data_IF_985932008202
#
_entry.id   IF_985932008202
#
_cell.length_a   1.000
_cell.length_b   1.000
_cell.length_c   1.000
_cell.angle_alpha   90.00
_cell.angle_beta   90.00
_cell.angle_gamma   90.00
#
_symmetry.space_group_name_H-M   'P 1'
#
loop_
_entity.id
_entity.type
_entity.pdbx_description
1 polymer ?
#
# COMPACT_ATOMS: atom_id res chain seq x y z
N UNK A 1 9.58 -16.54 4.88
CA UNK A 1 8.78 -15.75 6.28
C UNK A 1 7.88 -17.06 6.67
N UNK A 2 7.52 -16.82 8.10
CA UNK A 2 6.81 -17.76 8.48
C UNK A 2 5.27 -17.82 8.44
N UNK A 3 5.17 -16.19 8.44
CA UNK A 3 3.92 -15.39 8.76
C UNK A 3 3.26 -15.85 7.08
N UNK A 4 3.93 -15.56 5.86
CA UNK A 4 3.76 -15.81 4.60
C UNK A 4 3.33 -17.66 4.35
N UNK A 5 4.12 -18.53 5.29
CA UNK A 5 3.58 -19.86 4.86
C UNK A 5 2.66 -20.21 5.73
N UNK A 6 1.61 -20.00 7.03
CA UNK A 6 0.67 -19.50 7.78
C UNK A 6 -0.38 -19.49 6.62
N UNK A 7 -0.05 -17.89 6.07
CA UNK A 7 -1.25 -17.88 4.95
C UNK A 7 -1.51 -18.71 3.39
N UNK A 8 -0.56 -19.09 3.50
CA UNK A 8 -0.56 -19.97 1.69
C UNK A 8 -0.94 -21.44 2.50
N UNK A 9 -0.88 -21.74 3.48
CA UNK A 9 -1.59 -23.12 4.46
C UNK A 9 -2.61 -22.64 4.42
N UNK A 10 -3.38 -21.74 4.81
CA UNK A 10 -4.64 -21.28 5.49
C UNK A 10 -5.21 -21.41 4.05
N UNK A 11 -4.90 -20.55 3.26
CA UNK A 11 -5.39 -20.59 1.63
C UNK A 11 -5.91 -21.78 0.89
N UNK A 12 -4.75 -22.73 0.80
CA UNK A 12 -4.41 -24.14 0.44
C UNK A 12 -6.07 -24.94 0.91
N UNK A 13 -6.34 -24.50 2.21
CA UNK A 13 -7.27 -25.36 3.29
C UNK A 13 -8.70 -24.86 2.88
N UNK A 14 -8.48 -23.96 2.53
CA UNK A 14 -9.95 -23.00 2.24
C UNK A 14 -10.35 -23.57 0.77
N UNK A 15 -8.95 -23.47 -0.18
CA UNK A 15 -9.46 -23.99 -1.32
C UNK A 15 -9.65 -25.23 -1.74
N UNK A 16 -8.84 -26.66 -0.55
CA UNK A 16 -8.87 -27.84 -1.18
C UNK A 16 -10.08 -28.94 -0.20
N UNK A 17 -11.09 -27.61 0.43
CA UNK A 17 -12.24 -27.85 1.29
C UNK A 17 -13.08 -28.88 0.04
N UNK A 18 -13.54 -29.78 -0.22
CA UNK A 18 -14.63 -30.44 -1.27
C UNK A 18 -16.11 -29.49 -0.77
N UNK A 19 -16.40 -29.47 0.03
CA UNK A 19 -17.66 -28.03 0.06
C UNK A 19 -17.37 -26.94 0.69
N UNK A 20 -16.49 -26.44 0.21
CA UNK A 20 -16.00 -25.58 0.83
C UNK A 20 -15.65 -25.11 2.29
N UNK A 21 -15.22 -24.31 3.16
CA UNK A 21 -15.30 -24.44 4.45
C UNK A 21 -16.80 -24.18 5.12
N UNK A 22 -17.08 -25.18 6.02
CA UNK A 22 -18.34 -25.24 6.72
C UNK A 22 -18.85 -24.46 7.93
N UNK A 23 -19.79 -24.30 8.29
CA UNK A 23 -20.29 -23.94 9.74
C UNK A 23 -19.40 -22.27 10.14
N UNK A 24 -19.05 -22.31 10.96
CA UNK A 24 -18.38 -21.07 11.88
C UNK A 24 -16.67 -20.84 10.96
N UNK A 25 -16.35 -21.54 10.25
CA UNK A 25 -14.88 -21.99 9.73
C UNK A 25 -15.65 -21.20 8.64
N UNK A 26 -16.22 -21.28 8.17
CA UNK A 26 -16.92 -20.33 6.80
C UNK A 26 -17.45 -18.94 6.83
N UNK A 27 -17.84 -18.46 8.19
CA UNK A 27 -18.38 -17.11 8.49
C UNK A 27 -17.05 -16.84 8.89
N UNK A 28 -16.32 -17.16 9.59
CA UNK A 28 -15.24 -16.41 10.74
C UNK A 28 -13.47 -16.65 9.84
N UNK A 29 -13.40 -17.63 9.57
CA UNK A 29 -11.86 -17.62 8.52
C UNK A 29 -12.06 -17.56 7.22
N UNK A 30 -13.13 -17.56 6.19
CA UNK A 30 -12.85 -17.14 4.91
C UNK A 30 -12.40 -15.55 4.77
N UNK A 31 -13.36 -14.61 5.39
CA UNK A 31 -12.99 -12.92 5.34
C UNK A 31 -11.90 -13.02 5.39
N UNK A 32 -11.14 -13.48 6.50
CA UNK A 32 -9.72 -13.20 6.98
C UNK A 32 -8.50 -14.05 6.20
N UNK A 33 -9.00 -14.95 5.67
CA UNK A 33 -7.60 -15.57 4.49
C UNK A 33 -7.80 -14.64 3.29
N UNK A 34 -9.09 -14.66 3.02
CA UNK A 34 -9.26 -13.72 1.69
C UNK A 34 -8.78 -12.21 1.88
N UNK A 35 -8.76 -11.32 2.70
CA UNK A 35 -8.20 -10.30 3.44
C UNK A 35 -6.46 -10.45 3.00
N UNK A 36 -5.98 -11.70 3.61
CA UNK A 36 -4.60 -11.98 4.03
C UNK A 36 -3.53 -12.52 2.87
N UNK A 37 -4.71 -12.97 1.73
CA UNK A 37 -4.20 -13.55 0.59
C UNK A 37 -3.72 -12.13 -0.38
N UNK A 38 -3.84 -11.11 -0.20
CA UNK A 38 -2.60 -9.94 -1.10
C UNK A 38 -1.62 -9.26 -0.12
N UNK A 39 -1.52 -10.04 1.15
CA UNK A 39 0.05 -9.42 1.61
C UNK A 39 1.04 -9.74 1.09
N UNK A 40 1.24 -11.08 1.10
CA UNK A 40 2.59 -11.65 0.57
C UNK A 40 3.33 -11.12 -0.67
N UNK A 41 2.59 -10.86 -1.37
CA UNK A 41 2.60 -10.04 -2.95
C UNK A 41 3.56 -8.68 -2.42
N UNK A 42 3.78 -7.86 -1.22
CA UNK A 42 3.96 -6.87 -0.74
C UNK A 42 5.50 -7.33 -0.75
N UNK A 43 5.78 -8.15 -0.18
CA UNK A 43 6.95 -9.06 0.85
C UNK A 43 8.03 -10.27 -0.47
N UNK A 44 7.64 -9.94 -1.78
CA UNK A 44 8.71 -10.11 -2.20
C UNK A 44 7.99 -11.56 -3.05
N UNK A 45 7.16 -12.18 -3.07
CA UNK A 45 6.07 -13.18 -3.42
C UNK A 45 5.84 -13.06 -4.74
N UNK A 46 5.74 -14.40 -5.88
CA UNK A 46 5.21 -13.91 -6.97
C UNK A 46 3.82 -14.43 -7.23
N UNK A 47 3.35 -13.78 -7.91
CA UNK A 47 1.63 -14.82 -8.09
C UNK A 47 1.74 -15.84 -8.82
N UNK A 48 2.51 -16.71 -9.46
CA UNK A 48 2.89 -17.73 -9.57
C UNK A 48 2.57 -19.01 -8.48
N UNK A 49 3.50 -18.11 -7.42
CA UNK A 49 3.75 -19.02 -6.37
C UNK A 49 2.74 -19.17 -5.08
N UNK A 50 1.75 -18.17 -4.96
CA UNK A 50 0.96 -18.05 -4.09
C UNK A 50 -0.55 -18.35 -4.74
N UNK A 51 -1.08 -19.53 -3.44
CA UNK A 51 -2.59 -19.60 -3.73
C UNK A 51 -3.45 -18.65 -3.93
N UNK A 52 -4.28 -18.81 -5.26
CA UNK A 52 -5.07 -17.85 -5.33
C UNK A 52 -6.71 -18.35 -4.47
N UNK A 53 -7.27 -17.52 -3.42
CA UNK A 53 -8.51 -17.70 -2.98
C UNK A 53 -9.30 -18.52 -3.82
N UNK A 54 -9.74 -19.41 -5.09
CA UNK A 54 -10.51 -19.56 -5.85
C UNK A 54 -11.37 -20.73 -5.28
N UNK A 55 -12.68 -19.98 -5.67
CA UNK A 55 -14.04 -20.84 -4.63
C UNK A 55 -14.60 -19.58 -3.44
N UNK A 56 -13.86 -19.01 -3.33
CA UNK A 56 -14.27 -17.95 -2.06
C UNK A 56 -15.80 -16.81 -2.10
N UNK A 57 -15.86 -16.62 -3.48
CA UNK A 57 -16.82 -16.12 -3.89
C UNK A 57 -17.49 -16.65 -5.71
N UNK A 58 -18.67 -16.44 -5.72
CA UNK A 58 -19.27 -16.87 -7.06
C UNK A 58 -19.35 -15.98 -8.10
N UNK A 59 -19.19 -14.37 -7.97
CA UNK A 59 -18.75 -13.39 -9.08
C UNK A 59 -17.60 -12.65 -8.42
N UNK A 60 -16.95 -12.43 -8.92
CA UNK A 60 -15.79 -11.57 -8.16
C UNK A 60 -15.99 -10.49 -8.53
N UNK A 61 -16.52 -10.06 -9.91
CA UNK A 61 -17.10 -8.52 -10.35
C UNK A 61 -17.89 -8.10 -9.95
N UNK A 62 -19.06 -8.39 -9.60
CA UNK A 62 -20.54 -8.15 -9.09
C UNK A 62 -20.96 -7.02 -8.25
N UNK A 63 -21.10 -6.09 -8.96
CA UNK A 63 -21.84 -4.73 -8.02
C UNK A 63 -22.84 -5.08 -7.45
N UNK A 64 -23.81 -5.73 -8.20
CA UNK A 64 -25.47 -6.08 -7.32
C UNK A 64 -25.11 -7.47 -6.51
N UNK A 65 -24.45 -7.10 -5.85
CA UNK A 65 -24.85 -8.69 -4.72
C UNK A 65 -25.45 -7.52 -3.21
N UNK A 66 -25.49 -8.75 -2.39
CA UNK A 66 -26.68 -8.75 -1.44
C UNK A 66 -25.89 -7.71 -0.08
N UNK A 67 -26.39 -7.05 1.04
CA UNK A 67 -25.53 -6.70 1.95
C UNK A 67 -24.14 -7.42 2.59
N UNK A 68 -25.22 -8.78 2.58
CA UNK A 68 -24.07 -9.75 3.51
C UNK A 68 -23.13 -10.56 2.76
N UNK A 69 -23.03 -9.62 0.98
CA UNK A 69 -21.96 -10.36 0.19
C UNK A 69 -20.97 -9.50 -0.11
N UNK A 70 -21.53 -8.25 0.34
CA UNK A 70 -20.66 -6.84 0.13
C UNK A 70 -19.49 -7.06 0.35
N UNK A 71 -19.10 -7.12 1.47
CA UNK A 71 -17.44 -7.32 2.22
C UNK A 71 -16.51 -8.16 1.29
N UNK A 72 -17.07 -9.58 1.52
CA UNK A 72 -16.63 -10.33 0.56
C UNK A 72 -15.91 -9.86 -1.07
N UNK A 73 -17.07 -9.97 -1.63
CA UNK A 73 -16.98 -9.06 -2.93
C UNK A 73 -15.63 -8.16 -2.96
N UNK A 74 -15.82 -7.04 -1.96
CA UNK A 74 -14.73 -5.58 -2.17
C UNK A 74 -13.74 -6.79 -1.60
N UNK A 75 -13.29 -7.43 -0.54
CA UNK A 75 -12.02 -7.96 -0.38
C UNK A 75 -11.43 -9.30 -1.54
N UNK A 76 -12.36 -9.54 -2.67
CA UNK A 76 -11.76 -10.57 -3.65
C UNK A 76 -11.73 -9.23 -4.50
N UNK A 77 -12.42 -8.46 -4.68
CA UNK A 77 -11.87 -7.53 -6.07
C UNK A 77 -10.57 -6.64 -5.59
N UNK A 78 -10.47 -6.24 -4.40
CA UNK A 78 -8.70 -5.85 -3.94
C UNK A 78 -7.87 -6.79 -4.17
N UNK A 79 -8.45 -8.35 -4.03
CA UNK A 79 -7.49 -9.30 -4.04
C UNK A 79 -7.01 -9.40 -5.60
N UNK A 80 -7.74 -9.48 -6.77
CA UNK A 80 -7.63 -9.76 -8.14
C UNK A 80 -6.84 -8.25 -8.56
N UNK A 81 -6.92 -7.04 -7.83
CA UNK A 81 -6.48 -5.55 -7.98
C UNK A 81 -4.91 -5.78 -7.58
N UNK A 82 -4.37 -6.27 -6.68
CA UNK A 82 -3.39 -6.81 -6.19
C UNK A 82 -2.73 -7.96 -7.26
N UNK A 83 -3.19 -9.15 -7.44
CA UNK A 83 -2.54 -9.68 -8.27
C UNK A 83 -2.46 -9.57 -9.56
N UNK A 84 -3.15 -8.72 -10.40
CA UNK A 84 -2.99 -8.19 -11.63
C UNK A 84 -1.85 -7.12 -11.65
N UNK A 85 -1.52 -5.90 -10.41
CA UNK A 85 -0.50 -5.19 -10.71
C UNK A 85 0.92 -6.14 -10.19
N UNK A 86 0.70 -7.11 -9.47
CA UNK A 86 1.75 -7.73 -9.36
C UNK A 86 2.48 -9.30 -10.50
N UNK A 87 1.78 -9.62 -10.96
CA UNK A 87 1.55 -9.85 -12.46
C UNK A 87 2.36 -8.89 -13.54
N UNK A 88 1.80 -8.07 -13.57
CA UNK A 88 2.47 -6.70 -14.37
C UNK A 88 3.78 -6.24 -14.09
N UNK A 89 3.82 -6.20 -12.72
CA UNK A 89 5.20 -5.66 -12.40
C UNK A 89 5.68 -7.17 -12.88
N UNK A 90 6.00 -7.81 -12.20
CA UNK A 90 7.23 -9.11 -12.95
C UNK A 90 6.91 -9.38 -14.45
N UNK A 91 6.36 -8.90 -15.44
CA UNK A 91 6.06 -8.78 -16.81
C UNK A 91 7.11 -7.60 -17.10
N UNK A 92 7.09 -6.42 -16.42
CA UNK A 92 7.46 -5.48 -16.44
C UNK A 92 9.33 -5.31 -16.07
N UNK A 93 9.55 -5.89 -15.10
CA UNK A 93 11.10 -5.69 -14.16
C UNK A 93 11.39 -6.84 -13.36
N UNK A 94 10.27 -8.00 -13.54
CA UNK A 94 10.64 -9.42 -12.53
C UNK A 94 10.91 -10.23 -13.26
N UNK A 95 10.60 -11.85 -12.96
CA UNK A 95 10.81 -13.33 -13.58
C UNK A 95 10.35 -13.11 -14.99
N UNK A 96 8.98 -12.50 -14.83
CA UNK A 96 8.53 -12.57 -16.63
C UNK A 96 8.64 -11.39 -17.16
N UNK A 97 9.75 -10.81 -17.34
CA UNK A 97 10.20 -9.40 -18.03
C UNK A 97 10.71 -9.74 -19.64
N UNK A 98 11.29 -11.63 -19.39
CA UNK A 98 11.44 -11.63 -20.85
C UNK A 98 9.85 -12.10 -22.21
N UNK A 99 9.07 -12.29 -21.12
CA UNK A 99 7.72 -12.71 -22.05
C UNK A 99 7.07 -11.61 -22.36
N UNK A 100 6.19 -11.49 -23.58
CA UNK A 100 5.07 -10.47 -23.95
C UNK A 100 4.38 -10.44 -22.68
N UNK A 101 3.90 -9.45 -22.39
CA UNK A 101 2.07 -9.22 -21.64
C UNK A 101 1.37 -9.88 -22.56
N UNK A 102 0.29 -10.96 -22.03
CA UNK A 102 -0.83 -11.81 -22.52
C UNK A 102 -1.61 -10.76 -22.88
N UNK A 103 -2.63 -10.75 -23.76
CA UNK A 103 -3.34 -10.12 -24.42
C UNK A 103 -4.95 -10.24 -23.48
N UNK A 104 -5.17 -11.24 -22.91
CA UNK A 104 -5.79 -11.08 -21.89
C UNK A 104 -5.77 -10.13 -20.41
N UNK A 105 -4.80 -9.73 -20.15
CA UNK A 105 -4.66 -8.73 -18.98
C UNK A 105 -4.76 -7.47 -19.44
N UNK A 106 -5.34 -7.01 -20.35
CA UNK A 106 -6.06 -5.19 -21.09
C UNK A 106 -7.38 -5.56 -21.10
N UNK A 107 -7.74 -6.73 -20.87
CA UNK A 107 -9.44 -7.19 -20.53
C UNK A 107 -9.64 -7.13 -19.16
N UNK A 108 -8.73 -7.77 -18.50
CA UNK A 108 -8.94 -7.77 -17.37
C UNK A 108 -8.25 -6.62 -16.73
N UNK A 109 -7.67 -5.80 -16.89
CA UNK A 109 -7.12 -4.66 -16.53
C UNK A 109 -8.70 -3.69 -16.18
N UNK A 110 -9.17 -3.26 -17.40
CA UNK A 110 -10.43 -2.37 -17.69
C UNK A 110 -11.61 -2.87 -16.60
N UNK A 111 -11.99 -4.58 -16.82
CA UNK A 111 -13.10 -4.86 -16.25
C UNK A 111 -12.56 -4.60 -14.49
N UNK A 112 -11.54 -4.72 -13.93
CA UNK A 112 -10.80 -4.68 -12.37
C UNK A 112 -11.36 -3.19 -12.60
N UNK A 113 -10.83 -2.07 -13.45
CA UNK A 113 -10.94 -0.84 -13.21
C UNK A 113 -12.22 -0.31 -12.74
N UNK A 114 -13.21 -0.77 -13.78
CA UNK A 114 -14.54 -0.75 -14.43
C UNK A 114 -15.27 -0.74 -12.81
N UNK A 115 -15.00 -2.16 -12.15
CA UNK A 115 -15.90 -2.40 -11.15
C UNK A 115 -15.09 -1.36 -9.86
N UNK A 116 -14.02 -1.00 -9.73
CA UNK A 116 -13.16 0.27 -8.74
C UNK A 116 -14.51 1.00 -8.40
N UNK A 117 -14.17 1.74 -9.83
CA UNK A 117 -15.16 3.24 -10.35
C UNK A 117 -16.16 3.19 -9.69
N UNK A 118 -17.07 2.05 -9.86
CA UNK A 118 -18.56 1.78 -9.52
C UNK A 118 -18.86 1.56 -7.91
N UNK A 119 -17.92 0.65 -7.56
CA UNK A 119 -17.95 0.20 -6.31
C UNK A 119 -17.16 2.07 -5.07
N UNK A 120 -16.37 2.83 -5.65
CA UNK A 120 -16.39 4.03 -5.34
C UNK A 120 -17.32 4.98 -5.28
N UNK A 121 -18.12 4.76 -6.42
CA UNK A 121 -19.38 5.49 -6.38
C UNK A 121 -20.33 4.87 -5.12
N UNK A 122 -20.65 3.82 -5.45
CA UNK A 122 -21.38 3.55 -3.90
C UNK A 122 -20.88 3.61 -2.66
N UNK A 123 -19.88 3.48 -2.18
CA UNK A 123 -19.37 4.03 -1.36
C UNK A 123 -19.15 5.74 -0.86
N UNK A 124 -19.52 6.69 -1.58
CA UNK A 124 -19.32 8.33 -1.96
C UNK A 124 -21.04 8.44 -1.71
N UNK A 125 -22.05 7.86 -2.32
CA UNK A 125 -23.49 7.87 -2.09
C UNK A 125 -23.82 7.20 -1.41
N UNK A 126 -23.17 6.05 -0.60
CA UNK A 126 -23.65 5.81 0.76
C UNK A 126 -23.15 6.80 1.76
N UNK A 127 -21.89 7.21 1.79
CA UNK A 127 -21.63 8.42 2.88
C UNK A 127 -22.61 9.64 2.97
N UNK A 128 -23.19 10.43 1.53
CA UNK A 128 -24.05 11.41 1.20
C UNK A 128 -25.50 10.64 2.20
N UNK A 129 -26.16 9.57 1.90
CA UNK A 129 -27.08 9.30 2.19
C UNK A 129 -27.45 8.74 3.86
N UNK A 130 -26.21 8.47 4.55
CA UNK A 130 -26.08 7.94 5.81
C UNK A 130 -25.46 8.45 6.58
N UNK A 131 -25.90 9.05 7.36
CA UNK A 131 -24.40 9.63 8.42
C UNK A 131 -24.04 8.52 9.36
N UNK A 132 -22.73 8.08 9.39
CA UNK A 132 -21.76 6.41 9.84
C UNK A 132 -21.84 7.14 11.21
N UNK A 133 -21.37 6.85 12.24
CA UNK A 133 -20.83 6.80 13.33
C UNK A 133 -19.61 6.80 13.54
N UNK A 134 -18.77 6.86 14.38
CA UNK A 134 -17.05 7.01 14.40
C UNK A 134 -16.50 5.68 13.52
N UNK A 135 -16.74 4.48 14.06
CA UNK A 135 -16.20 3.37 13.26
C UNK A 135 -16.88 3.22 11.92
N UNK A 136 -18.16 3.26 11.38
CA UNK A 136 -18.79 3.38 10.17
C UNK A 136 -18.20 4.77 9.19
N UNK A 137 -17.47 5.35 9.40
CA UNK A 137 -17.04 6.73 9.37
C UNK A 137 -15.40 6.13 8.73
N UNK A 138 -14.67 5.90 9.64
CA UNK A 138 -13.29 5.59 9.36
C UNK A 138 -13.38 4.22 8.63
N UNK A 139 -14.13 3.30 8.48
CA UNK A 139 -14.16 1.91 7.62
C UNK A 139 -14.62 2.77 5.96
N UNK A 140 -15.68 3.81 5.75
CA UNK A 140 -16.17 4.12 4.88
C UNK A 140 -14.62 4.86 4.54
N UNK A 141 -13.95 6.38 5.02
CA UNK A 141 -12.38 6.30 4.55
C UNK A 141 -11.30 5.43 4.24
N UNK A 142 -11.61 4.40 4.64
CA UNK A 142 -10.16 2.98 4.60
C UNK A 142 -10.90 2.74 2.83
N UNK A 143 -11.84 2.25 3.22
CA UNK A 143 -12.52 1.77 1.57
C UNK A 143 -12.28 2.63 0.60
N UNK A 144 -13.16 3.77 0.80
CA UNK A 144 -12.22 5.28 -0.51
C UNK A 144 -11.09 5.43 -0.79
N UNK A 145 -10.47 4.95 0.34
CA UNK A 145 -8.72 5.10 0.35
C UNK A 145 -8.58 4.12 -0.50
N UNK A 146 -8.57 2.87 -0.69
CA UNK A 146 -8.53 1.41 -1.32
C UNK A 146 -9.01 1.56 -2.42
N UNK A 147 -10.56 2.70 -3.15
CA UNK A 147 -10.82 2.48 -4.37
C UNK A 147 -10.08 3.26 -4.52
N UNK A 148 -9.60 4.15 -4.36
CA UNK A 148 -8.56 5.46 -5.42
C UNK A 148 -7.35 4.93 -5.52
N UNK A 149 -6.60 3.92 -4.72
CA UNK A 149 -5.16 3.46 -5.01
C UNK A 149 -5.47 2.64 -5.69
N UNK A 150 -6.30 1.76 -5.59
CA UNK A 150 -6.63 0.62 -6.68
C UNK A 150 -6.72 1.18 -7.96
N UNK A 151 -7.72 2.38 -8.18
CA UNK A 151 -7.77 2.56 -10.02
C UNK A 151 -6.54 3.03 -10.23
N UNK A 152 -5.53 3.96 -9.48
CA UNK A 152 -3.89 4.59 -9.96
C UNK A 152 -3.30 3.07 -10.29
N UNK A 153 -3.30 2.26 -9.19
CA UNK A 153 -2.45 0.86 -9.49
C UNK A 153 -2.74 0.03 -10.64
N UNK A 154 -4.04 0.18 -11.06
CA UNK A 154 -5.14 -0.39 -12.46
C UNK A 154 -4.31 0.14 -13.49
N UNK A 155 -4.62 1.91 -13.35
CA UNK A 155 -4.39 2.52 -14.03
C UNK A 155 -3.18 2.64 -14.56
N UNK A 156 -1.99 2.79 -13.91
CA UNK A 156 -1.17 2.53 -14.28
C UNK A 156 -0.19 1.72 -14.11
N UNK A 157 -0.55 0.12 -14.57
CA UNK A 157 0.03 -1.40 -14.02
C UNK A 157 0.97 -1.87 -15.10
N UNK A 158 0.63 -1.12 -16.29
CA UNK A 158 1.16 -1.85 -17.59
C UNK A 158 2.17 -0.70 -17.86
N UNK A 159 1.97 0.63 -17.72
CA UNK A 159 2.94 1.33 -17.84
C UNK A 159 4.52 1.58 -17.35
N UNK A 160 5.52 1.35 -18.17
CA UNK A 160 6.51 1.14 -17.57
C UNK A 160 7.47 2.49 -17.23
N UNK A 161 7.03 3.46 -17.89
CA UNK A 161 7.17 4.92 -17.60
C UNK A 161 6.87 5.35 -16.08
N UNK A 162 7.45 6.31 -14.82
CA UNK A 162 7.14 6.43 -13.35
C UNK A 162 6.29 7.71 -13.49
N UNK A 163 6.33 8.05 -15.08
CA UNK A 163 5.50 9.91 -14.94
C UNK A 163 3.89 9.77 -15.63
N UNK A 164 3.74 8.07 -15.59
CA UNK A 164 2.33 7.80 -16.02
C UNK A 164 1.74 7.86 -14.44
N UNK A 165 1.91 8.28 -13.67
CA UNK A 165 1.64 8.30 -12.17
C UNK A 165 1.20 10.31 -12.26
N UNK A 166 1.43 11.13 -13.08
CA UNK A 166 1.32 12.10 -12.93
C UNK A 166 0.02 12.49 -13.30
N UNK A 167 -0.47 11.49 -14.48
CA UNK A 167 -2.32 11.64 -14.51
C UNK A 167 -3.19 12.01 -13.27
N UNK A 168 -2.22 10.88 -12.26
CA UNK A 168 -3.18 11.25 -11.06
C UNK A 168 -3.39 11.82 -9.62
N UNK A 169 -2.24 13.12 -10.59
CA UNK A 169 -2.17 14.12 -9.43
C UNK A 169 -3.63 13.99 -8.00
N UNK A 170 -4.82 14.72 -8.88
CA UNK A 170 -5.67 14.68 -8.26
C UNK A 170 -6.67 13.78 -7.39
N UNK A 171 -6.16 12.60 -8.02
CA UNK A 171 -6.38 11.38 -7.17
C UNK A 171 -5.46 11.53 -5.19
N UNK A 172 -4.15 11.93 -5.86
CA UNK A 172 -2.98 11.94 -4.71
C UNK A 172 -4.27 13.16 -3.51
N UNK A 173 -4.27 14.37 -4.59
CA UNK A 173 -5.06 15.35 -3.36
C UNK A 173 -6.01 14.66 -2.87
N UNK A 174 -7.14 13.98 -3.45
CA UNK A 174 -8.01 13.12 -2.30
C UNK A 174 -7.52 12.31 -1.50
N UNK A 175 -6.57 11.88 -2.08
CA UNK A 175 -5.67 10.31 -0.66
C UNK A 175 -5.52 12.04 0.44
N UNK A 176 -4.61 12.70 0.69
CA UNK A 176 -4.41 13.65 1.13
C UNK A 176 -5.48 14.02 2.18
N UNK A 177 -6.59 14.46 1.16
CA UNK A 177 -7.60 15.14 2.10
C UNK A 177 -8.73 13.86 2.55
N UNK A 178 -8.73 13.00 2.23
CA UNK A 178 -9.25 11.75 3.03
C UNK A 178 -8.50 11.35 4.85
N UNK A 179 -7.23 11.11 4.29
CA UNK A 179 -6.04 11.01 5.18
C UNK A 179 -6.57 12.61 6.28
N UNK A 180 -6.31 13.63 5.81
CA UNK A 180 -6.75 14.58 7.01
C UNK A 180 -8.16 14.53 7.84
N UNK A 181 -9.18 14.05 6.95
CA UNK A 181 -10.44 13.49 7.72
C UNK A 181 -10.02 12.95 8.64
N UNK A 182 -9.21 11.27 8.44
CA UNK A 182 -9.19 10.24 9.51
C UNK A 182 -7.78 10.75 10.73
N UNK A 183 -7.09 11.64 10.75
CA UNK A 183 -6.57 12.18 11.65
C UNK A 183 -7.59 12.66 12.55
N UNK A 184 -8.20 13.78 11.47
CA UNK A 184 -9.47 14.63 12.56
C UNK A 184 -9.98 13.35 13.70
N UNK A 185 -10.50 12.41 13.07
CA UNK A 185 -11.48 11.57 13.51
C UNK A 185 -10.95 10.83 14.28
N UNK A 186 -9.52 10.37 14.62
CA UNK A 186 -8.88 9.57 15.15
C UNK A 186 -8.35 10.76 16.53
N UNK A 187 -8.36 12.11 16.15
CA UNK A 187 -8.09 12.73 17.60
C UNK A 187 -9.53 13.19 18.52
N UNK A 188 -10.83 12.39 18.18
CA UNK A 188 -11.59 12.39 19.64
C UNK A 188 -11.90 11.01 19.47
N UNK A 189 -10.71 10.32 19.34
CA UNK A 189 -10.57 8.37 19.91
C UNK A 189 -10.16 8.96 21.24
N UNK A 190 -10.68 8.22 22.34
CA UNK A 190 -10.17 8.04 23.49
C UNK A 190 -9.47 6.73 24.08
N UNK A 191 -8.49 6.72 24.28
CA UNK A 191 -7.42 5.92 24.91
C UNK A 191 -6.45 5.40 24.11
N UNK A 192 -5.10 4.06 24.62
CA UNK A 192 -3.79 4.34 23.67
C UNK A 192 -4.66 2.73 22.71
N UNK A 193 -4.18 3.93 21.30
CA UNK A 193 -3.42 3.37 20.29
C UNK A 193 -3.13 1.78 20.18
N UNK A 194 -3.46 0.48 19.73
CA UNK A 194 -2.80 -0.32 19.51
C UNK A 194 -1.68 -0.42 18.89
N UNK A 195 -0.23 -0.80 19.54
CA UNK A 195 0.81 -1.15 18.42
C UNK A 195 0.77 -1.95 17.23
N UNK A 196 -0.11 -3.21 17.68
CA UNK A 196 0.04 -3.90 16.73
C UNK A 196 -1.35 -4.26 15.72
N UNK A 197 -1.77 -3.92 14.04
CA UNK A 197 -2.86 -4.94 14.17
C UNK A 197 -2.51 -5.67 13.02
N UNK A 198 -3.32 -6.64 13.01
CA UNK A 198 -3.19 -7.98 11.71
C UNK A 198 -3.70 -7.32 10.35
N UNK A 199 -4.43 -6.25 10.44
CA UNK A 199 -4.77 -5.37 8.62
C UNK A 199 -3.58 -4.81 8.26
N UNK A 200 -3.81 -4.23 7.09
CA UNK A 200 -2.97 -3.68 5.89
C UNK A 200 -2.72 -2.16 7.08
N UNK A 201 -3.72 -1.91 7.36
CA UNK A 201 -3.68 -0.06 7.85
C UNK A 201 -4.02 0.86 6.61
N UNK A 202 -4.09 1.99 7.26
CA UNK A 202 -3.93 3.23 6.43
C UNK A 202 -2.43 3.32 5.78
N UNK A 203 -1.13 2.91 6.61
CA UNK A 203 0.18 3.38 6.37
C UNK A 203 0.24 3.29 4.98
N UNK A 204 -0.24 1.93 4.09
CA UNK A 204 0.19 1.59 2.80
C UNK A 204 0.09 2.39 2.24
N UNK A 205 -1.01 3.49 1.82
CA UNK A 205 -2.20 4.02 0.93
C UNK A 205 -0.67 5.42 1.01
N UNK A 206 -0.27 5.88 2.28
CA UNK A 206 0.46 7.21 2.07
C UNK A 206 1.26 7.07 1.98
N UNK A 207 2.26 5.64 2.05
CA UNK A 207 3.72 5.49 1.73
C UNK A 207 3.44 5.51 0.27
N UNK A 208 2.46 4.53 -0.20
CA UNK A 208 2.50 5.02 -1.73
C UNK A 208 2.39 6.22 -2.33
N UNK A 209 1.82 7.04 -1.78
CA UNK A 209 1.46 8.53 -2.27
C UNK A 209 2.83 8.77 -2.12
N UNK A 210 3.49 8.52 -1.55
CA UNK A 210 5.03 9.13 -1.29
C UNK A 210 6.33 8.61 -1.45
N UNK A 211 5.79 6.93 -2.27
CA UNK A 211 7.12 6.63 -3.35
C UNK A 211 6.45 7.18 -4.79
N UNK A 212 5.31 6.87 -5.16
CA UNK A 212 4.59 7.59 -6.63
C UNK A 212 4.73 9.05 -7.19
N UNK A 213 3.74 9.69 -6.19
CA UNK A 213 3.44 11.10 -6.74
C UNK A 213 4.90 11.50 -6.86
N UNK A 214 4.83 12.37 -7.87
CA UNK A 214 5.98 13.20 -8.04
C UNK A 214 6.21 14.70 -7.65
N UNK A 215 5.10 15.28 -7.31
CA UNK A 215 4.95 16.55 -6.37
C UNK A 215 5.34 16.38 -4.99
N UNK A 216 6.40 17.45 -4.58
CA UNK A 216 7.13 17.20 -3.54
C UNK A 216 6.05 17.53 -2.30
N UNK A 217 5.59 18.79 -2.18
CA UNK A 217 4.12 19.00 -1.26
C UNK A 217 3.34 17.78 -1.27
N UNK A 218 2.47 17.24 -1.70
CA UNK A 218 2.09 15.44 -1.65
C UNK A 218 2.68 14.86 -0.96
N UNK A 219 4.00 14.71 -1.13
CA UNK A 219 4.33 13.19 -0.84
C UNK A 219 5.37 13.91 0.45
N UNK A 220 5.53 15.12 1.01
CA UNK A 220 5.69 15.66 2.65
C UNK A 220 4.49 15.83 3.17
N UNK A 221 3.77 15.95 2.77
CA UNK A 221 2.22 15.90 3.36
C UNK A 221 2.20 14.67 4.01
N UNK A 222 1.95 13.37 2.96
CA UNK A 222 1.56 12.12 3.08
C UNK A 222 2.56 11.32 4.19
N UNK A 223 4.28 11.67 4.23
CA UNK A 223 4.79 11.49 4.96
C UNK A 223 4.49 11.72 6.34
N UNK A 224 4.67 12.97 6.37
CA UNK A 224 3.90 13.69 7.88
C UNK A 224 2.60 13.15 8.27
N UNK A 225 1.84 12.30 7.95
CA UNK A 225 0.78 11.96 8.14
C UNK A 225 0.80 11.02 8.54
N UNK A 226 1.71 9.54 8.45
CA UNK A 226 1.91 8.20 8.47
C UNK A 226 2.11 8.34 10.17
N UNK A 227 2.84 8.91 10.74
CA UNK A 227 2.91 9.05 12.10
C UNK A 227 1.64 9.54 12.91
N UNK A 228 0.99 10.11 11.78
CA UNK A 228 -0.57 10.58 12.65
C UNK A 228 -1.38 9.17 12.42
N UNK A 229 -1.34 8.72 11.64
CA UNK A 229 -2.89 8.03 11.41
C UNK A 229 -1.88 6.03 11.26
N UNK A 230 -0.68 6.38 11.50
CA UNK A 230 -0.22 4.20 11.64
C UNK A 230 -0.38 3.85 12.77
N UNK A 231 -0.42 2.72 13.07
CA UNK A 231 0.49 1.54 14.17
C UNK A 231 1.57 1.81 14.01
N UNK A 232 2.00 1.44 15.52
CA UNK A 232 3.47 0.92 14.82
C UNK A 232 4.05 -0.05 14.13
N UNK A 233 3.24 -0.89 13.93
CA UNK A 233 3.28 -1.99 13.04
C UNK A 233 1.93 -2.46 12.53
N UNK A 234 1.54 -2.78 11.28
CA UNK A 234 0.38 -3.05 10.41
C UNK A 234 1.00 -4.07 9.71
N UNK A 235 -0.03 -5.20 9.86
CA UNK A 235 0.91 -6.55 9.42
C UNK A 235 2.05 -6.94 9.24
N UNK A 236 2.71 -6.86 8.39
CA UNK A 236 4.24 -7.00 8.21
C UNK A 236 5.08 -5.10 7.78
N UNK A 237 4.00 -4.35 7.97
CA UNK A 237 4.98 -3.49 7.71
C UNK A 237 4.80 -2.46 8.84
N UNK A 238 6.07 -1.49 8.81
CA UNK A 238 6.62 -1.58 10.14
C UNK A 238 6.74 0.19 9.85
N UNK A 239 5.85 0.98 10.80
CA UNK A 239 5.65 2.52 10.61
C UNK A 239 6.87 3.09 10.74
N UNK A 240 8.29 3.12 11.16
CA UNK A 240 8.93 3.39 11.68
C UNK A 240 10.18 3.46 10.43
N UNK A 241 10.27 1.96 9.86
CA UNK A 241 10.64 1.58 8.75
C UNK A 241 10.21 1.95 7.20
N UNK A 242 9.26 2.41 7.11
CA UNK A 242 8.57 2.66 5.86
C UNK A 242 8.88 4.51 5.88
N UNK A 243 8.76 5.08 6.72
CA UNK A 243 8.68 6.64 7.48
C UNK A 243 10.30 6.88 6.75
N UNK A 244 10.99 6.23 7.60
CA UNK A 244 12.69 6.75 6.90
C UNK A 244 13.05 5.96 5.80
N UNK A 245 12.47 5.22 5.03
CA UNK A 245 12.58 4.79 3.47
C UNK A 245 11.97 5.92 2.81
N UNK A 246 10.51 6.21 2.84
CA UNK A 246 10.09 7.02 2.10
C UNK A 246 10.41 8.51 2.01
N UNK A 247 10.83 9.11 3.30
CA UNK A 247 12.15 9.98 3.56
C UNK A 247 13.08 9.99 2.71
N UNK A 248 13.65 9.28 2.59
CA UNK A 248 15.06 8.63 1.69
C UNK A 248 14.68 9.04 0.75
N UNK A 249 13.48 8.19 -0.10
CA UNK A 249 13.20 8.07 -1.29
C UNK A 249 12.88 9.84 -1.82
N UNK A 250 12.13 10.43 -1.08
CA UNK A 250 12.03 12.09 -1.59
C UNK A 250 13.56 12.92 -1.68
N UNK A 251 13.89 12.52 -0.85
CA UNK A 251 15.76 12.83 -0.68
C UNK A 251 16.60 12.64 -1.72
N UNK A 252 16.53 11.39 -2.32
CA UNK A 252 17.03 11.17 -3.46
C UNK A 252 16.48 11.78 -4.74
N UNK A 253 15.35 11.37 -5.01
CA UNK A 253 14.48 12.01 -6.24
C UNK A 253 14.27 13.08 -6.32
N UNK A 254 14.15 14.41 -5.44
CA UNK A 254 14.53 15.34 -5.44
C UNK A 254 15.36 16.49 -4.95
N UNK A 255 16.90 15.46 -4.72
CA UNK A 255 17.89 15.85 -4.57
C UNK A 255 18.49 16.94 -3.33
N UNK A 256 17.05 16.59 -2.21
CA UNK A 256 16.95 17.88 -1.27
C UNK A 256 17.79 16.70 0.13
N UNK A 257 17.57 17.36 1.51
CA UNK A 257 17.95 17.04 2.90
C UNK A 257 16.96 17.45 3.79
N UNK A 258 16.43 15.99 4.44
CA UNK A 258 14.81 16.84 5.20
C UNK A 258 15.53 15.87 6.32
N UNK A 259 15.20 17.11 7.82
CA UNK A 259 14.87 16.71 9.04
C UNK A 259 13.57 15.70 9.32
N UNK A 260 13.86 14.51 9.67
CA UNK A 260 12.97 13.83 10.23
C UNK A 260 12.25 13.86 11.35
N UNK A 261 11.90 15.05 12.18
CA UNK A 261 11.40 15.64 13.26
C UNK A 261 11.26 17.14 12.51
N UNK A 262 11.61 17.51 11.54
CA UNK A 262 10.90 18.96 10.90
C UNK A 262 10.79 19.04 9.45
N UNK A 263 9.88 17.90 9.05
CA UNK A 263 9.73 17.93 7.97
C UNK A 263 8.97 19.14 6.92
N UNK A 264 9.94 19.91 7.15
CA UNK A 264 9.30 21.25 5.92
C UNK A 264 9.74 21.41 5.32
N UNK A 265 9.67 21.78 3.61
CA UNK A 265 10.82 22.25 2.74
C UNK A 265 9.82 24.09 2.02
N UNK A 266 11.18 24.59 2.01
CA UNK A 266 10.45 25.78 1.38
C UNK A 266 10.41 25.53 -0.27
N UNK A 267 9.23 26.05 -0.52
CA UNK A 267 8.93 26.03 -1.88
C UNK A 267 8.82 24.68 -2.26
N UNK A 268 7.81 23.39 -1.69
CA UNK A 268 7.68 22.66 -2.32
C UNK A 268 7.03 22.06 -2.78
N UNK A 269 6.23 23.62 -2.71
CA UNK A 269 4.78 23.79 -3.74
C UNK A 269 5.06 23.62 -5.00
N UNK A 270 6.30 24.53 -5.11
CA UNK A 270 6.93 25.36 -6.64
C UNK A 270 7.80 24.25 -7.12
N UNK A 271 8.70 23.11 -6.17
CA UNK A 271 9.61 22.71 -6.55
C UNK A 271 9.38 21.29 -7.90
N UNK A 272 10.48 21.45 -8.47
CA UNK A 272 10.04 20.77 -10.02
C UNK A 272 10.18 18.92 -10.11
N UNK A 273 8.74 18.55 -10.42
CA UNK A 273 9.21 17.41 -10.65
C UNK A 273 10.05 16.68 -11.07
N UNK A 274 10.78 15.53 -10.09
CA UNK A 274 11.57 14.61 -10.76
C UNK A 274 11.63 14.27 -11.96
N UNK A 275 12.90 14.02 -12.66
CA UNK A 275 12.75 13.02 -13.99
C UNK A 275 12.49 12.05 -14.24
N UNK A 276 12.01 11.12 -14.81
CA UNK A 276 11.54 9.61 -14.84
C UNK A 276 13.26 9.07 -14.79
N UNK A 277 14.76 9.26 -15.12
CA UNK A 277 15.89 8.77 -14.33
C UNK A 277 16.71 8.83 -13.91
N UNK A 278 15.63 9.55 -12.42
CA UNK A 278 16.22 9.47 -10.99
C UNK A 278 14.91 8.79 -10.49
N UNK A 279 13.79 8.10 -10.90
CA UNK A 279 13.05 7.73 -10.46
C UNK A 279 13.17 6.45 -9.48
N UNK A 280 12.80 6.10 -8.88
CA UNK A 280 12.48 4.84 -8.15
C UNK A 280 11.52 4.15 -8.25
N UNK A 281 11.78 2.86 -9.06
CA UNK A 281 10.84 2.30 -9.29
C UNK A 281 10.23 0.90 -8.44
N UNK A 282 11.21 0.78 -7.46
CA UNK A 282 11.00 -0.34 -6.07
C UNK A 282 11.99 -0.01 -5.44
N UNK A 283 11.49 -0.24 -3.95
CA UNK A 283 12.02 -0.24 -2.76
C UNK A 283 12.29 -1.64 -2.14
N UNK A 284 13.61 -2.47 -1.80
CA UNK A 284 13.82 -3.71 -1.60
C UNK A 284 14.36 -3.28 0.04
N UNK A 285 13.34 -3.90 0.91
CA UNK A 285 13.77 -3.43 2.47
C UNK A 285 14.21 -4.82 2.78
N UNK A 286 15.86 -4.78 3.42
CA UNK A 286 16.22 -6.03 3.83
C UNK A 286 15.87 -6.71 5.34
N UNK A 287 15.99 -7.50 5.73
CA UNK A 287 16.24 -7.65 7.22
C UNK A 287 17.62 -8.06 7.97
N UNK A 288 18.55 -7.68 6.80
CA UNK A 288 19.73 -7.56 7.70
C UNK A 288 19.65 -6.02 8.05
N UNK A 289 20.33 -6.35 9.11
CA UNK A 289 20.68 -4.85 10.03
C UNK A 289 21.58 -4.45 10.37
N UNK A 290 22.23 -3.28 11.33
CA UNK A 290 23.84 -2.94 11.13
C UNK A 290 23.44 -2.09 12.32
N UNK A 291 24.14 -2.05 13.89
CA UNK A 291 24.40 -1.12 14.44
C UNK A 291 25.87 -0.31 14.30
N UNK A 292 25.90 0.80 14.44
CA UNK A 292 26.64 1.66 14.37
C UNK A 292 27.16 2.51 14.83
N UNK A 293 27.87 3.65 15.51
CA UNK A 293 27.89 4.40 17.11
C UNK A 293 28.56 5.43 16.26
N UNK A 294 28.02 6.28 16.28
CA UNK A 294 28.67 7.93 16.18
C UNK A 294 29.89 7.85 17.29
N UNK A 295 30.32 9.41 16.81
CA UNK A 295 31.33 10.11 17.59
C UNK A 295 31.14 10.33 19.21
N UNK A 296 29.87 10.57 19.45
CA UNK A 296 29.96 10.26 20.92
C UNK A 296 29.16 9.31 21.74
N UNK A 297 29.20 7.75 20.38
CA UNK A 297 29.29 6.86 21.68
C UNK A 297 27.75 6.01 21.51
N UNK A 298 26.84 7.16 20.94
CA UNK A 298 25.31 6.73 20.21
C UNK A 298 25.29 5.54 19.62
N UNK A 299 24.40 4.62 20.27
CA UNK A 299 24.18 3.53 18.97
C UNK A 299 22.72 4.06 18.05
N UNK A 300 22.88 3.69 16.74
CA UNK A 300 22.45 4.19 15.79
C UNK A 300 21.97 2.19 14.50
N UNK A 301 20.62 2.15 14.82
CA UNK A 301 20.23 1.29 14.20
C UNK A 301 19.88 1.63 12.47
N UNK A 302 20.63 0.52 11.85
CA UNK A 302 20.96 0.79 10.39
C UNK A 302 19.82 -0.44 9.30
N UNK A 303 19.24 -0.40 8.33
CA UNK A 303 18.77 -1.06 7.94
C UNK A 303 19.43 -1.17 6.44
N UNK A 304 19.49 -2.51 5.57
CA UNK A 304 20.19 -2.51 4.36
C UNK A 304 18.87 -1.74 3.51
N UNK A 305 18.80 -0.99 2.29
CA UNK A 305 17.94 -0.99 1.48
C UNK A 305 18.31 -0.94 0.13
N UNK A 306 17.87 -1.78 -0.82
CA UNK A 306 18.09 -1.54 -1.68
C UNK A 306 17.07 -0.33 -3.03
N UNK A 307 17.82 0.49 -3.88
CA UNK A 307 16.55 1.62 -4.20
C UNK A 307 16.81 1.23 -6.01
N UNK A 308 15.92 0.88 -6.51
CA UNK A 308 16.19 0.50 -7.72
C UNK A 308 15.46 1.53 -8.72
N UNK A 309 16.45 1.89 -9.74
CA UNK A 309 16.13 3.22 -10.34
C UNK A 309 15.73 2.86 -12.41
N UNK A 310 16.92 1.62 -12.58
CA UNK A 310 16.78 1.43 -13.70
C UNK A 310 17.09 -0.45 -14.38
N UNK A 311 15.88 -0.95 -14.34
CA UNK A 311 16.06 -1.96 -14.30
C UNK A 311 16.86 -2.72 -15.41
N UNK A 312 16.51 -2.39 -16.44
CA UNK A 312 17.37 -3.46 -17.77
C UNK A 312 18.85 -2.66 -17.83
N UNK A 313 19.43 -1.67 -16.88
CA UNK A 313 20.51 -0.86 -16.99
C UNK A 313 22.07 -2.17 -16.16
N UNK A 314 23.15 -1.82 -16.72
CA UNK A 314 24.19 -2.43 -16.18
C UNK A 314 24.45 -2.66 -14.32
N UNK A 315 24.26 -1.08 -14.34
CA UNK A 315 24.05 -1.18 -12.62
C UNK A 315 22.33 -0.50 -12.28
N UNK A 316 21.40 -1.31 -12.05
CA UNK A 316 19.95 -0.94 -12.09
C UNK A 316 19.70 -0.18 -10.80
N UNK A 317 20.38 -0.18 -9.88
CA UNK A 317 20.08 0.39 -8.44
C UNK A 317 21.24 0.96 -7.58
N UNK A 318 21.14 1.06 -6.34
CA UNK A 318 22.33 0.78 -5.27
C UNK A 318 21.82 0.70 -3.84
N UNK A 319 22.55 0.31 -3.42
CA UNK A 319 22.08 -0.12 -2.17
C UNK A 319 22.67 0.96 -0.60
N UNK A 320 22.27 1.03 -0.01
CA UNK A 320 22.79 1.89 1.60
C UNK A 320 21.98 1.22 2.75
N UNK A 321 22.99 1.72 3.75
CA UNK A 321 22.47 1.43 4.99
C UNK A 321 22.11 2.60 5.39
N UNK A 322 19.88 2.92 5.48
CA UNK A 322 19.70 3.50 6.22
C UNK A 322 19.18 3.64 7.54
N UNK A 323 19.51 4.87 8.04
CA UNK A 323 19.29 5.30 9.42
C UNK A 323 18.27 5.12 9.87
N UNK A 324 17.47 3.88 10.36
CA UNK A 324 16.63 3.66 11.18
C UNK A 324 15.94 4.65 12.69
N UNK A 325 16.16 6.37 12.91
CA UNK A 325 16.04 6.82 13.96
C UNK A 325 15.19 6.88 14.88
N UNK A 326 14.90 7.32 16.10
CA UNK A 326 13.62 7.40 16.92
C UNK A 326 12.73 7.88 16.14
N UNK A 327 11.22 7.37 16.04
CA UNK A 327 9.92 7.53 15.07
C UNK A 327 9.23 8.94 15.96
N UNK A 328 9.51 9.73 14.46
CA UNK A 328 8.72 11.26 14.91
C UNK A 328 7.68 10.96 16.02
N UNK A 329 7.51 11.63 17.24
CA UNK A 329 6.44 11.60 18.03
C UNK A 329 5.25 11.87 17.62
N UNK A 330 4.23 11.15 17.42
CA UNK A 330 3.09 11.93 17.19
C UNK A 330 2.12 12.87 18.69
N UNK A 331 2.87 14.23 18.69
CA UNK A 331 2.59 14.73 19.44
C UNK A 331 1.26 16.12 18.69
N UNK A 332 0.03 15.78 18.69
CA UNK A 332 -1.07 16.77 18.45
C UNK A 332 -0.72 18.17 19.12
N UNK A 333 -0.09 19.24 18.23
CA UNK A 333 0.18 20.22 19.38
C UNK A 333 -1.56 20.33 20.06
N UNK A 334 -1.15 20.82 21.27
CA UNK A 334 -2.57 21.00 22.53
C UNK A 334 -3.33 22.10 22.11
#
# INVERSE_FOLDING_TARGET
MIAIQHCRHGITICNTTSKGLLGWAKQELQPIFLRLATFPYFFGVEVADFPEPVGLVSDALATGVTAQEKTMAWDYLVNRTVRLVRLALSHRQGPLKHLTMPDYLFGEQKRVYESLVTWQEHYRNAREHYQPDHEGLESHLYDEMKCIVGKIWIGSCFNVDEMAYDEHVADFEELIRLSDQLIHLRRTESGPRPKFIFEMGFMPFLYFIVIKCRRLDLRMTALRQIPLISHEQENLFSAKTLFFVGKRTIEVEHGIRLDPYQIEYAGAYDAPMPPDEVRIRSVDISDELEVQKDEHGQEHILRKVFFLLKPSASLPGFSEWATIGPYPQTTPSK
#
